data_IF_007444823459
#
_entry.id   IF_007444823459
#
_cell.length_a   1.000
_cell.length_b   1.000
_cell.length_c   1.000
_cell.angle_alpha   90.00
_cell.angle_beta   90.00
_cell.angle_gamma   90.00
#
_symmetry.space_group_name_H-M   'P 1'
#
loop_
_entity.id
_entity.type
_entity.pdbx_description
1 polymer ?
#
# COMPACT_ATOMS: atom_id res chain seq x y z
N UNK A 1 10.43 31.96 5.72
CA UNK A 1 10.96 33.00 6.80
C UNK A 1 12.51 33.45 6.12
N UNK A 2 13.14 32.55 6.16
CA UNK A 2 15.01 32.68 5.23
C UNK A 2 14.84 33.55 4.12
N UNK A 3 14.29 33.77 3.62
CA UNK A 3 13.77 34.32 2.73
C UNK A 3 13.37 35.72 2.43
N UNK A 4 12.77 36.07 3.78
CA UNK A 4 12.27 37.45 4.03
C UNK A 4 13.14 38.05 4.97
N UNK A 5 13.98 37.20 5.54
CA UNK A 5 15.08 37.86 6.81
C UNK A 5 16.27 38.20 5.55
N UNK A 6 16.92 37.17 4.67
CA UNK A 6 17.70 37.46 4.01
C UNK A 6 17.48 38.75 2.99
N UNK A 7 16.57 39.23 2.73
CA UNK A 7 16.19 40.48 1.91
C UNK A 7 15.35 41.44 3.14
N UNK A 8 15.26 41.85 4.21
CA UNK A 8 15.36 41.96 5.46
C UNK A 8 13.99 42.89 5.72
N UNK A 9 12.93 42.17 4.75
CA UNK A 9 11.25 42.12 5.04
C UNK A 9 11.17 41.94 6.51
N UNK A 10 10.35 43.05 6.93
CA UNK A 10 9.17 42.21 8.42
C UNK A 10 9.06 41.50 8.16
N UNK A 11 8.43 40.30 9.44
CA UNK A 11 7.80 39.52 9.74
C UNK A 11 6.52 39.34 10.28
N UNK A 12 6.03 40.64 10.42
CA UNK A 12 4.67 40.64 11.40
C UNK A 12 3.69 39.95 10.31
N UNK A 13 4.15 39.97 8.96
CA UNK A 13 2.76 39.55 8.30
C UNK A 13 2.69 38.02 8.31
N UNK A 14 4.09 37.52 7.84
CA UNK A 14 3.94 36.10 8.40
C UNK A 14 3.74 35.56 9.92
N UNK A 15 3.48 36.31 10.90
CA UNK A 15 2.98 36.05 12.44
C UNK A 15 1.61 36.08 12.26
N UNK A 16 1.04 37.25 11.97
CA UNK A 16 -0.42 37.00 11.49
C UNK A 16 -1.59 35.98 10.80
N UNK A 17 -0.47 35.65 9.92
CA UNK A 17 -1.24 34.23 8.88
C UNK A 17 -0.74 33.23 9.64
N UNK A 18 0.05 32.93 10.35
CA UNK A 18 0.74 31.59 10.84
C UNK A 18 0.43 31.29 12.68
N UNK A 19 0.71 32.29 13.06
CA UNK A 19 0.11 32.84 14.64
C UNK A 19 -1.09 33.13 14.94
N UNK A 20 -1.67 33.71 14.12
CA UNK A 20 -3.44 34.74 14.68
C UNK A 20 -4.12 33.73 13.27
N UNK A 21 -3.58 33.21 12.63
CA UNK A 21 -4.58 32.16 11.50
C UNK A 21 -5.50 32.95 10.71
N UNK A 22 -4.78 34.47 10.18
CA UNK A 22 -5.32 35.92 10.04
C UNK A 22 -5.08 35.60 8.12
N UNK A 23 -5.93 35.23 6.94
CA UNK A 23 -5.82 35.37 5.54
C UNK A 23 -5.65 36.63 5.31
N UNK A 24 -4.75 36.81 4.13
CA UNK A 24 -4.76 37.81 3.39
C UNK A 24 -5.79 37.95 2.37
N UNK A 25 -6.15 37.00 2.17
CA UNK A 25 -7.80 36.65 1.16
C UNK A 25 -8.66 37.21 2.37
N UNK A 26 -9.29 38.14 2.78
CA UNK A 26 -10.56 38.61 3.62
C UNK A 26 -11.74 37.63 2.97
N UNK A 27 -11.88 37.07 1.88
CA UNK A 27 -12.80 36.08 1.95
C UNK A 27 -12.71 34.70 2.13
N UNK A 28 -10.83 34.44 2.63
CA UNK A 28 -10.84 33.37 3.25
C UNK A 28 -11.21 33.39 4.81
N UNK A 29 -12.09 31.89 4.86
CA UNK A 29 -12.70 31.87 6.15
C UNK A 29 -11.03 31.47 6.83
N UNK A 30 -11.50 32.03 8.13
CA UNK A 30 -10.52 32.68 8.94
C UNK A 30 -10.30 31.27 10.21
N UNK A 31 -9.40 30.67 10.10
CA UNK A 31 -8.94 29.60 10.91
C UNK A 31 -8.49 30.03 12.69
N UNK A 32 -9.39 29.99 13.64
CA UNK A 32 -9.24 30.80 14.99
C UNK A 32 -7.69 29.48 15.47
N UNK A 33 -7.51 28.29 15.23
CA UNK A 33 -6.16 28.06 15.60
C UNK A 33 -5.47 28.08 14.80
N UNK A 34 -4.00 29.35 14.93
CA UNK A 34 -3.01 29.20 14.24
C UNK A 34 -2.02 28.10 14.02
N UNK A 35 -1.43 28.18 12.99
CA UNK A 35 -0.37 26.86 13.13
C UNK A 35 0.62 26.64 13.54
N UNK A 36 1.22 27.39 14.21
CA UNK A 36 2.17 27.58 15.45
C UNK A 36 1.46 28.77 16.41
N UNK A 37 2.03 28.44 17.62
CA UNK A 37 2.01 28.92 18.62
C UNK A 37 3.28 30.34 18.32
N UNK A 38 2.91 31.74 19.37
CA UNK A 38 3.54 32.56 19.48
C UNK A 38 5.08 32.34 19.33
N UNK A 39 5.27 31.66 20.67
CA UNK A 39 6.27 30.96 21.00
C UNK A 39 7.69 29.75 19.97
N UNK A 40 6.28 29.06 19.31
CA UNK A 40 7.39 28.56 18.06
C UNK A 40 7.44 29.47 16.55
N UNK A 41 6.40 30.44 16.54
CA UNK A 41 7.11 30.78 15.70
C UNK A 41 8.75 32.38 15.82
N UNK A 42 8.15 32.82 17.31
CA UNK A 42 9.65 33.08 17.41
C UNK A 42 10.77 32.65 17.16
N UNK A 43 10.86 31.10 17.62
CA UNK A 43 12.10 30.32 17.81
C UNK A 43 12.44 30.16 16.22
N UNK A 44 10.86 29.99 15.49
CA UNK A 44 11.53 29.83 13.61
C UNK A 44 12.11 31.02 12.98
N UNK A 45 11.90 31.89 13.61
CA UNK A 45 12.35 33.04 13.31
C UNK A 45 13.81 33.68 14.15
N UNK A 46 14.37 33.30 14.96
CA UNK A 46 15.38 33.55 15.56
C UNK A 46 16.75 32.16 15.02
N UNK A 47 15.69 31.56 14.47
CA UNK A 47 16.55 30.10 13.70
C UNK A 47 16.03 29.52 12.36
N UNK A 48 15.63 29.96 11.61
CA UNK A 48 14.88 29.15 10.44
C UNK A 48 15.76 28.13 9.69
N UNK A 49 17.06 28.39 9.59
CA UNK A 49 17.63 26.86 9.30
C UNK A 49 17.79 26.14 9.95
N UNK A 50 17.80 26.01 11.34
CA UNK A 50 17.87 24.61 12.32
C UNK A 50 16.49 24.40 12.82
N UNK A 51 15.53 25.18 12.43
CA UNK A 51 14.10 24.92 13.06
C UNK A 51 13.32 23.83 12.74
N UNK A 52 12.66 23.19 13.45
CA UNK A 52 12.41 23.24 14.57
C UNK A 52 14.03 22.85 15.02
N UNK A 53 14.69 23.13 16.45
CA UNK A 53 15.96 22.72 16.43
C UNK A 53 15.70 21.49 16.84
N UNK A 54 16.71 20.81 16.12
CA UNK A 54 16.89 19.66 16.07
C UNK A 54 16.13 18.50 17.93
N UNK A 55 15.13 18.44 17.30
CA UNK A 55 14.69 17.39 18.35
C UNK A 55 15.29 16.35 18.57
N UNK A 56 16.24 15.82 20.08
CA UNK A 56 16.99 15.31 20.52
C UNK A 56 15.19 14.34 20.15
N UNK A 57 15.35 13.30 19.10
CA UNK A 57 13.88 12.63 19.04
C UNK A 57 13.41 12.54 20.28
N UNK A 58 11.93 12.73 20.55
CA UNK A 58 11.16 12.66 21.57
C UNK A 58 12.01 11.91 22.71
N UNK A 59 11.86 12.63 23.77
CA UNK A 59 12.63 11.89 25.10
C UNK A 59 11.88 10.83 25.48
N UNK A 60 11.49 10.10 24.56
CA UNK A 60 11.49 8.25 25.08
C UNK A 60 12.64 7.42 23.97
N UNK A 61 12.99 8.05 23.19
CA UNK A 61 13.86 7.08 22.59
C UNK A 61 14.96 6.34 23.15
N UNK A 62 15.11 6.59 24.64
CA UNK A 62 16.43 5.80 25.30
C UNK A 62 15.28 5.27 26.34
N UNK A 63 14.14 5.26 26.19
CA UNK A 63 13.33 4.39 26.84
C UNK A 63 12.36 3.34 25.93
N UNK A 64 12.49 3.14 24.75
CA UNK A 64 12.06 2.38 23.46
C UNK A 64 12.58 0.66 23.70
N UNK A 65 14.05 0.81 23.85
CA UNK A 65 14.95 -0.52 23.64
C UNK A 65 14.80 -1.14 25.27
N UNK A 66 14.81 -0.01 26.20
CA UNK A 66 14.54 -0.82 27.41
C UNK A 66 12.97 -1.14 27.70
N UNK A 67 11.93 -1.05 27.41
CA UNK A 67 11.03 -1.33 27.09
C UNK A 67 10.67 -2.70 26.43
N UNK A 68 11.75 -3.17 25.57
CA UNK A 68 11.36 -4.25 24.41
C UNK A 68 12.13 -5.39 25.22
N UNK A 69 13.34 -5.03 26.63
CA UNK A 69 14.25 -6.20 27.40
C UNK A 69 12.93 -6.85 28.03
N UNK A 70 13.78 -8.46 27.98
CA UNK A 70 12.97 -9.33 28.49
C UNK A 70 11.56 -9.78 27.11
N UNK A 71 10.66 -9.10 26.65
CA UNK A 71 9.84 -9.45 25.58
C UNK A 71 10.54 -10.84 25.01
N UNK A 72 9.62 -11.71 24.26
CA UNK A 72 9.79 -12.43 23.19
C UNK A 72 9.50 -12.57 21.89
N UNK A 73 9.33 -12.94 20.99
CA UNK A 73 9.09 -12.55 19.62
C UNK A 73 7.40 -12.37 19.80
N UNK A 74 6.65 -13.54 20.51
CA UNK A 74 5.41 -13.97 20.55
C UNK A 74 4.52 -12.38 21.33
N UNK A 75 5.57 -11.65 22.70
CA UNK A 75 5.09 -10.61 23.33
C UNK A 75 5.17 -9.50 22.47
N UNK A 76 6.28 -9.51 21.32
CA UNK A 76 6.86 -8.28 20.35
C UNK A 76 5.39 -8.25 19.53
N UNK A 77 5.42 -9.88 19.07
CA UNK A 77 3.58 -9.69 17.70
C UNK A 77 2.17 -9.57 18.41
N UNK A 78 2.11 -9.94 20.19
CA UNK A 78 1.04 -9.65 20.51
C UNK A 78 0.70 -7.95 20.82
N UNK A 79 1.98 -7.50 20.93
CA UNK A 79 1.81 -5.58 21.25
C UNK A 79 1.87 -5.27 19.94
N UNK A 80 2.63 -5.48 18.54
CA UNK A 80 2.24 -4.81 17.19
C UNK A 80 0.90 -4.95 16.98
N UNK A 81 0.22 -6.24 17.54
CA UNK A 81 -1.05 -6.60 16.88
C UNK A 81 -2.12 -5.85 17.78
N UNK A 82 -1.75 -5.61 18.72
CA UNK A 82 -3.14 -4.91 19.73
C UNK A 82 -2.89 -3.31 20.06
N UNK A 83 -1.56 -2.46 19.30
CA UNK A 83 -1.24 -1.56 19.62
C UNK A 83 -1.73 -0.53 18.56
N UNK A 84 -2.70 0.18 18.45
CA UNK A 84 -2.97 1.06 17.30
C UNK A 84 -2.16 1.62 16.59
N UNK A 85 -2.05 1.61 14.69
CA UNK A 85 -0.97 1.76 14.18
C UNK A 85 -1.37 1.91 12.65
N UNK A 86 -0.57 2.47 12.22
CA UNK A 86 -0.93 2.45 10.09
C UNK A 86 -1.17 0.92 9.65
N UNK A 87 -0.74 -0.53 10.75
CA UNK A 87 -0.26 -1.67 10.20
C UNK A 87 -1.14 -2.62 11.00
N UNK A 88 -1.31 -2.51 12.48
CA UNK A 88 -1.54 -3.38 13.39
C UNK A 88 -2.75 -4.48 13.29
N UNK A 89 -3.43 -3.81 12.30
CA UNK A 89 -4.89 -4.88 11.93
C UNK A 89 -4.23 -5.61 10.94
N UNK A 90 -3.45 -5.33 10.32
CA UNK A 90 -2.51 -6.59 9.60
C UNK A 90 -1.60 -7.68 9.99
N UNK A 91 -1.24 -7.71 11.16
CA UNK A 91 -0.01 -8.12 11.93
C UNK A 91 -0.72 -9.89 12.13
N UNK A 92 -2.04 -9.88 11.65
CA UNK A 92 -2.10 -11.26 11.74
C UNK A 92 -1.98 -12.13 10.22
N UNK A 93 -2.95 -11.27 9.28
CA UNK A 93 -2.17 -11.52 7.61
C UNK A 93 -1.18 -11.13 7.77
N UNK A 94 0.16 -10.87 7.54
CA UNK A 94 1.63 -10.89 7.28
C UNK A 94 2.17 -11.84 8.15
N UNK A 95 1.64 -12.52 9.72
CA UNK A 95 2.16 -13.46 9.90
C UNK A 95 1.89 -14.69 9.22
N UNK A 96 0.85 -15.03 8.49
CA UNK A 96 0.50 -16.04 8.12
C UNK A 96 1.10 -16.10 6.68
N UNK A 97 1.14 -14.96 5.75
CA UNK A 97 1.86 -15.00 4.54
C UNK A 97 3.42 -15.35 5.11
N UNK A 98 4.01 -14.86 6.05
CA UNK A 98 5.24 -14.94 6.00
C UNK A 98 5.23 -16.74 6.73
N UNK A 99 4.34 -16.93 7.27
CA UNK A 99 4.57 -18.82 7.87
C UNK A 99 4.32 -19.53 6.46
N UNK A 100 3.99 -19.31 5.45
CA UNK A 100 3.57 -20.00 4.23
C UNK A 100 4.91 -19.82 3.19
N UNK A 101 5.93 -19.36 3.52
CA UNK A 101 6.79 -18.84 2.62
C UNK A 101 8.19 -19.17 3.55
N UNK A 102 8.96 -19.60 2.48
CA UNK A 102 10.36 -20.41 2.82
C UNK A 102 11.17 -18.94 3.15
N UNK A 103 11.49 -17.97 1.99
CA UNK A 103 11.99 -17.11 1.94
C UNK A 103 11.35 -16.04 1.90
N UNK A 104 11.09 -14.63 2.74
CA UNK A 104 10.76 -13.46 3.10
C UNK A 104 11.22 -11.87 2.44
N UNK A 105 11.02 -11.19 1.88
CA UNK A 105 11.84 -10.13 1.49
C UNK A 105 10.39 -8.97 2.26
N UNK A 106 11.22 -7.92 2.94
CA UNK A 106 10.84 -6.38 3.09
C UNK A 106 11.33 -5.43 2.58
N UNK A 107 10.65 -4.24 2.52
CA UNK A 107 11.27 -3.10 1.75
C UNK A 107 10.39 -2.11 2.52
N UNK A 108 10.99 -1.28 3.18
CA UNK A 108 10.28 -0.36 4.13
C UNK A 108 10.64 -0.77 5.66
N UNK A 109 11.25 -1.17 6.42
CA UNK A 109 11.19 -1.93 7.55
C UNK A 109 10.78 -0.82 8.90
N UNK A 110 11.32 0.79 8.59
CA UNK A 110 10.89 1.53 9.74
C UNK A 110 11.79 0.95 11.17
N UNK A 111 10.33 1.52 11.96
CA UNK A 111 10.28 1.21 13.49
C UNK A 111 10.10 -0.59 13.59
N UNK A 112 9.88 -1.42 13.00
CA UNK A 112 9.79 -2.89 12.58
C UNK A 112 8.42 -3.33 13.09
N UNK A 113 7.22 -2.93 12.89
CA UNK A 113 6.09 -3.53 13.24
C UNK A 113 5.62 -4.35 12.56
N UNK A 114 5.51 -4.50 11.24
CA UNK A 114 5.52 -5.16 10.33
C UNK A 114 6.73 -6.18 10.69
N UNK A 115 7.66 -6.26 10.37
CA UNK A 115 8.89 -6.81 10.57
C UNK A 115 8.67 -8.13 11.67
N UNK A 116 7.98 -7.57 12.82
CA UNK A 116 7.89 -8.09 13.82
C UNK A 116 6.93 -9.29 13.23
N UNK A 117 6.01 -8.92 12.74
CA UNK A 117 4.83 -10.19 12.34
C UNK A 117 5.04 -11.00 11.09
N UNK A 118 6.34 -10.42 10.23
CA UNK A 118 6.84 -11.16 9.34
C UNK A 118 7.95 -12.50 10.08
N UNK A 119 8.27 -11.95 11.40
CA UNK A 119 9.34 -12.81 12.13
C UNK A 119 8.27 -13.87 12.93
N UNK A 120 7.49 -13.30 13.53
CA UNK A 120 6.16 -14.38 13.96
C UNK A 120 5.64 -15.34 13.20
N UNK A 121 5.58 -15.41 11.45
CA UNK A 121 5.57 -16.25 10.69
C UNK A 121 6.44 -17.50 10.92
N UNK A 122 7.67 -17.05 11.38
CA UNK A 122 8.96 -17.88 11.66
C UNK A 122 9.39 -18.64 9.97
N UNK A 123 9.53 -17.50 8.90
CA UNK A 123 10.04 -18.36 7.48
C UNK A 123 11.80 -18.91 8.03
N UNK A 124 11.75 -19.57 7.09
CA UNK A 124 13.33 -20.06 7.06
C UNK A 124 13.79 -19.02 7.12
N UNK A 125 13.99 -17.66 6.51
CA UNK A 125 14.69 -16.26 6.03
C UNK A 125 13.95 -15.29 5.65
N UNK A 126 14.21 -14.50 6.74
CA UNK A 126 14.13 -12.86 6.50
C UNK A 126 15.06 -11.67 6.47
N UNK A 127 15.00 -10.94 4.44
CA UNK A 127 15.53 -9.61 4.67
C UNK A 127 14.98 -8.67 4.54
N UNK A 128 15.08 -7.89 5.54
CA UNK A 128 14.67 -6.15 5.36
C UNK A 128 15.80 -5.46 4.80
N UNK A 129 14.77 -4.56 4.09
CA UNK A 129 15.80 -3.42 3.90
C UNK A 129 15.15 -1.84 3.81
N UNK A 130 15.86 -0.82 4.38
CA UNK A 130 15.52 0.42 4.54
C UNK A 130 16.84 1.22 4.54
N UNK A 131 16.09 2.20 3.34
CA UNK A 131 16.99 3.18 3.51
C UNK A 131 18.10 3.93 4.48
N UNK A 132 17.18 3.91 5.95
CA UNK A 132 17.69 4.25 7.23
C UNK A 132 18.08 2.34 8.01
N UNK A 133 19.03 3.34 8.74
CA UNK A 133 19.18 1.69 9.70
C UNK A 133 18.67 2.73 11.01
N UNK A 134 18.09 1.66 11.88
CA UNK A 134 17.21 1.39 12.84
C UNK A 134 17.91 0.51 14.36
N UNK A 135 17.85 0.62 15.27
CA UNK A 135 18.80 0.23 16.23
C UNK A 135 17.39 -1.18 16.75
N UNK A 136 16.06 -0.99 16.44
CA UNK A 136 15.89 -2.21 16.35
C UNK A 136 15.69 -3.51 15.85
N UNK A 137 16.51 -3.33 14.49
CA UNK A 137 17.28 -4.54 14.02
C UNK A 137 17.76 -5.12 14.67
N UNK A 138 18.72 -4.88 15.63
CA UNK A 138 19.13 -5.33 16.36
C UNK A 138 18.31 -6.15 17.62
N UNK A 139 17.50 -5.39 18.13
CA UNK A 139 16.73 -6.48 18.86
C UNK A 139 15.91 -7.28 18.52
N UNK A 140 15.50 -7.28 17.38
CA UNK A 140 14.87 -8.24 16.55
C UNK A 140 15.74 -9.39 16.10
N UNK A 141 17.01 -8.90 15.68
CA UNK A 141 18.08 -10.17 15.44
C UNK A 141 18.23 -10.91 16.41
N UNK A 142 18.44 -10.56 17.78
CA UNK A 142 18.29 -11.08 19.23
C UNK A 142 17.11 -12.26 19.19
N UNK A 143 15.22 -11.73 18.66
CA UNK A 143 14.72 -12.34 18.88
C UNK A 143 14.30 -13.15 17.57
N UNK A 144 14.74 -13.26 16.54
CA UNK A 144 14.13 -13.90 15.67
C UNK A 144 13.75 -15.38 15.54
N UNK A 145 13.05 -15.80 16.42
CA UNK A 145 13.23 -17.02 16.82
C UNK A 145 14.46 -18.38 16.23
N UNK A 146 13.32 -19.05 15.36
CA UNK A 146 14.32 -20.12 14.29
C UNK A 146 14.32 -19.19 13.08
N UNK A 147 13.86 -18.22 12.40
CA UNK A 147 14.02 -17.43 11.23
C UNK A 147 15.49 -17.28 11.44
N UNK A 148 16.42 -16.88 9.98
CA UNK A 148 18.03 -16.35 9.72
C UNK A 148 17.14 -15.00 8.95
N UNK A 149 17.51 -14.07 10.56
CA UNK A 149 16.85 -12.34 10.22
C UNK A 149 18.29 -11.47 9.78
N UNK A 150 18.16 -10.79 8.34
CA UNK A 150 18.89 -9.88 8.23
C UNK A 150 18.21 -8.46 8.62
N UNK A 151 18.90 -7.59 8.44
CA UNK A 151 18.61 -6.39 7.80
C UNK A 151 19.97 -6.06 6.89
N UNK A 152 19.47 -5.22 6.04
CA UNK A 152 20.21 -4.12 5.20
C UNK A 152 20.29 -3.14 4.94
N UNK A 153 20.43 -1.92 5.33
CA UNK A 153 20.34 -0.44 4.26
C UNK A 153 20.95 -0.73 3.40
N UNK A 154 20.00 -0.36 2.91
CA UNK A 154 19.66 -0.05 1.09
C UNK A 154 18.19 0.52 0.86
N UNK A 155 18.60 1.00 -0.78
CA UNK A 155 17.06 1.47 -0.92
C UNK A 155 16.88 0.61 -2.16
N UNK A 156 15.69 0.38 -2.31
CA UNK A 156 14.59 -1.01 -2.91
C UNK A 156 15.24 -1.02 -4.46
N UNK A 157 15.16 0.57 -4.84
CA UNK A 157 15.28 0.63 -6.16
C UNK A 157 16.97 0.47 -6.91
N UNK A 158 17.81 0.48 -5.92
CA UNK A 158 18.90 -0.37 -6.42
C UNK A 158 19.30 -1.28 -5.74
N UNK A 159 18.89 -2.16 -4.60
CA UNK A 159 19.52 -3.17 -3.78
C UNK A 159 19.25 -4.25 -5.31
N UNK A 160 19.82 -5.73 -5.03
CA UNK A 160 19.42 -6.87 -6.11
C UNK A 160 18.94 -7.74 -4.55
N UNK A 161 17.70 -8.17 -4.89
CA UNK A 161 17.24 -9.15 -3.82
C UNK A 161 17.55 -10.84 -4.74
N UNK A 162 17.12 -11.81 -3.55
CA UNK A 162 16.93 -13.22 -4.23
C UNK A 162 15.45 -13.88 -4.50
N UNK A 163 16.13 -14.72 -4.86
CA UNK A 163 14.50 -15.65 -5.18
C UNK A 163 13.90 -15.34 -3.62
N UNK A 164 12.62 -15.21 -3.30
CA UNK A 164 11.77 -15.13 -2.14
C UNK A 164 10.50 -16.14 -2.75
N UNK A 165 9.49 -16.23 -1.32
CA UNK A 165 7.94 -16.46 -2.14
C UNK A 165 7.15 -15.21 -1.36
N UNK A 166 7.46 -14.03 -0.54
CA UNK A 166 6.91 -13.24 -0.55
C UNK A 166 7.54 -12.12 -0.52
N UNK A 167 7.48 -11.31 -1.13
CA UNK A 167 7.97 -9.69 -0.95
C UNK A 167 6.81 -8.79 -0.50
N UNK A 168 7.62 -8.12 0.71
CA UNK A 168 6.31 -6.55 1.48
C UNK A 168 6.70 -5.86 1.27
N UNK A 169 5.95 -4.95 0.36
CA UNK A 169 6.18 -3.48 0.33
C UNK A 169 5.74 -2.29 0.68
N UNK A 170 6.17 -1.41 1.89
CA UNK A 170 6.15 -0.49 2.45
C UNK A 170 6.95 0.54 2.52
N UNK A 171 7.46 0.75 1.27
CA UNK A 171 8.53 2.03 1.06
C UNK A 171 7.90 3.54 0.80
N UNK A 172 7.75 4.03 -0.19
CA UNK A 172 7.76 5.18 -0.64
C UNK A 172 6.64 4.93 -1.70
N UNK A 173 5.02 6.01 -1.08
CA UNK A 173 3.44 5.66 -1.80
C UNK A 173 3.23 6.38 -3.28
N UNK A 174 4.28 6.42 -4.11
CA UNK A 174 4.21 6.78 -5.73
C UNK A 174 3.86 5.78 -6.40
N UNK A 175 3.26 6.18 -7.85
CA UNK A 175 3.21 4.81 -9.12
C UNK A 175 4.20 4.80 -9.22
N UNK A 176 5.47 5.57 -9.27
CA UNK A 176 6.47 6.11 -10.10
C UNK A 176 7.35 4.61 -9.03
N UNK A 177 7.50 4.93 -8.20
CA UNK A 177 8.34 4.43 -7.15
C UNK A 177 7.67 2.98 -7.11
N UNK A 178 6.67 2.90 -6.96
CA UNK A 178 6.14 1.18 -6.94
C UNK A 178 6.46 0.40 -8.26
N UNK A 179 6.31 1.46 -9.41
CA UNK A 179 6.59 0.52 -10.95
C UNK A 179 7.59 0.22 -10.86
N UNK A 180 8.73 1.04 -10.64
CA UNK A 180 10.65 0.55 -10.50
C UNK A 180 10.79 -0.37 -9.28
N UNK A 181 10.23 -0.56 -7.89
CA UNK A 181 9.98 -1.50 -7.74
C UNK A 181 9.54 -2.98 -8.21
N UNK A 182 8.27 -2.84 -8.97
CA UNK A 182 8.11 -4.08 -9.71
C UNK A 182 8.54 -4.64 -10.53
N UNK A 183 9.35 -3.47 -11.59
CA UNK A 183 9.96 -4.11 -12.54
C UNK A 183 11.25 -4.68 -12.28
N UNK A 184 11.94 -4.06 -11.27
CA UNK A 184 13.11 -4.82 -10.79
C UNK A 184 13.24 -5.90 -10.05
N UNK A 185 11.99 -6.43 -9.07
CA UNK A 185 12.16 -7.17 -8.12
C UNK A 185 10.76 -8.38 -8.35
N UNK A 186 9.79 -8.05 -9.19
CA UNK A 186 8.34 -9.27 -9.35
C UNK A 186 8.60 -10.12 -9.97
N UNK A 187 10.12 -10.49 -10.53
CA UNK A 187 10.11 -11.88 -11.23
C UNK A 187 11.19 -12.83 -9.92
N UNK A 188 11.77 -11.72 -9.66
CA UNK A 188 12.46 -12.34 -8.26
C UNK A 188 11.72 -13.25 -7.12
N UNK A 189 10.36 -12.76 -7.18
CA UNK A 189 9.08 -13.39 -6.04
C UNK A 189 8.27 -14.46 -7.08
N UNK A 190 8.21 -15.67 -6.01
CA UNK A 190 8.16 -17.04 -6.50
C UNK A 190 6.34 -16.96 -6.37
N UNK A 191 6.08 -16.53 -5.34
CA UNK A 191 4.86 -16.76 -4.98
C UNK A 191 3.96 -15.41 -4.89
N UNK A 192 4.07 -14.40 -3.79
CA UNK A 192 3.25 -13.22 -3.50
C UNK A 192 3.63 -11.68 -3.56
N UNK A 193 3.60 -10.80 -3.51
CA UNK A 193 3.63 -9.70 -3.26
C UNK A 193 2.53 -8.88 -2.90
N UNK A 194 3.00 -8.29 -1.60
CA UNK A 194 2.11 -7.68 -0.41
C UNK A 194 2.36 -5.87 -0.69
N UNK A 195 1.18 -5.12 -0.61
CA UNK A 195 1.12 -3.85 -0.99
C UNK A 195 0.68 -3.34 0.30
N UNK A 196 0.98 -2.50 1.01
CA UNK A 196 0.65 -1.38 2.02
C UNK A 196 0.17 -0.27 1.67
N UNK A 197 -0.52 0.59 2.68
CA UNK A 197 -1.31 1.84 2.17
C UNK A 197 -2.19 2.10 1.23
N UNK A 198 -2.65 0.87 0.73
CA UNK A 198 -3.22 0.81 -0.91
C UNK A 198 -4.88 1.99 -0.62
N UNK A 199 -5.20 1.73 0.49
CA UNK A 199 -6.58 2.84 0.48
C UNK A 199 -6.09 4.44 0.16
N UNK A 200 -5.26 4.24 1.55
CA UNK A 200 -4.75 5.81 1.72
C UNK A 200 -3.72 6.82 0.48
N UNK A 201 -2.69 6.02 0.30
CA UNK A 201 -2.61 6.25 -1.48
C UNK A 201 -2.49 5.33 -2.15
N UNK A 202 -3.97 4.74 -2.58
CA UNK A 202 -4.29 4.22 -3.60
C UNK A 202 -4.07 4.50 -4.77
N UNK A 203 -5.05 5.64 -5.07
CA UNK A 203 -5.36 6.44 -6.27
C UNK A 203 -4.39 7.45 -6.22
N UNK A 204 -4.09 8.31 -4.80
CA UNK A 204 -3.13 9.68 -4.78
C UNK A 204 -2.14 9.31 -3.97
N UNK A 205 -0.47 9.56 -4.70
CA UNK A 205 0.39 9.04 -3.87
C UNK A 205 1.03 10.50 -2.62
N UNK A 206 1.74 10.23 -1.74
CA UNK A 206 2.39 11.39 -1.40
C UNK A 206 2.72 12.37 -1.67
N UNK A 207 2.87 12.29 -2.84
CA UNK A 207 3.84 13.42 -3.64
C UNK A 207 2.59 14.09 -4.24
N UNK A 208 1.26 14.00 -3.97
CA UNK A 208 -0.30 14.27 -4.44
C UNK A 208 -0.35 13.99 -5.98
N UNK A 209 0.38 12.77 -6.67
CA UNK A 209 0.63 12.58 -8.42
C UNK A 209 -0.44 10.87 -7.74
N UNK A 210 -0.08 10.59 -9.04
CA UNK A 210 -0.86 8.96 -9.05
C UNK A 210 -0.17 8.30 -8.00
N UNK A 211 -0.68 7.52 -7.23
CA UNK A 211 -0.49 6.66 -6.39
C UNK A 211 -0.37 4.92 -6.45
N UNK A 212 -0.22 4.01 -5.58
CA UNK A 212 0.35 2.37 -5.69
C UNK A 212 -0.99 1.84 -6.67
N UNK A 213 -2.22 2.04 -6.58
CA UNK A 213 -3.12 1.67 -7.44
C UNK A 213 -3.28 1.80 -8.93
N UNK A 214 -2.95 2.97 -9.89
CA UNK A 214 -2.56 3.16 -10.91
C UNK A 214 -1.69 2.34 -11.83
N UNK A 215 -0.15 2.64 -10.81
CA UNK A 215 0.85 1.41 -11.04
C UNK A 215 0.45 -0.29 -10.95
N UNK A 216 -0.45 -0.55 -9.73
CA UNK A 216 -0.98 -1.68 -10.17
C UNK A 216 -1.55 -2.41 -10.99
N UNK A 217 -2.42 -1.37 -11.42
CA UNK A 217 -3.14 -1.76 -12.56
C UNK A 217 -2.55 -2.01 -13.98
N UNK A 218 -1.57 -1.07 -13.74
CA UNK A 218 -0.63 -1.21 -15.09
C UNK A 218 0.13 -2.56 -15.32
N UNK A 219 0.83 -2.72 -13.76
CA UNK A 219 1.83 -4.06 -14.04
C UNK A 219 0.94 -5.40 -14.18
N UNK A 220 -0.09 -5.35 -13.80
CA UNK A 220 -1.17 -6.41 -13.62
C UNK A 220 -1.83 -6.69 -14.82
N UNK A 221 -1.82 -5.36 -15.84
CA UNK A 221 -2.40 -5.63 -17.19
C UNK A 221 -1.40 -6.51 -18.09
N UNK A 222 0.46 -5.41 -17.57
CA UNK A 222 1.21 -6.20 -18.65
C UNK A 222 1.41 -7.60 -18.52
N UNK A 223 1.08 -8.52 -16.72
CA UNK A 223 1.37 -9.35 -16.52
C UNK A 223 0.32 -10.13 -15.99
N UNK A 224 -0.53 -10.38 -16.98
CA UNK A 224 -2.30 -11.03 -16.56
C UNK A 224 -1.93 -12.42 -15.58
N UNK A 225 -0.54 -13.24 -15.61
CA UNK A 225 -0.23 -13.91 -14.60
C UNK A 225 -0.59 -13.69 -13.00
N UNK A 226 -0.56 -12.37 -13.40
CA UNK A 226 -0.28 -12.02 -11.68
C UNK A 226 -1.77 -11.44 -11.43
N UNK A 227 -2.60 -12.15 -10.24
CA UNK A 227 -3.81 -11.57 -10.11
C UNK A 227 -3.78 -11.01 -8.57
N UNK A 228 -4.70 -9.97 -8.37
CA UNK A 228 -5.31 -9.91 -6.85
C UNK A 228 -5.84 -10.70 -6.05
N UNK A 229 -5.39 -11.22 -4.64
CA UNK A 229 -6.05 -12.25 -4.61
C UNK A 229 -6.48 -11.96 -2.77
N UNK A 230 -6.43 -11.09 -2.39
CA UNK A 230 -6.78 -10.48 -1.32
C UNK A 230 -6.84 -8.89 -1.32
N UNK A 231 -7.90 -8.03 -0.82
CA UNK A 231 -7.62 -6.61 -1.24
C UNK A 231 -8.66 -6.17 0.07
N UNK A 232 -8.32 -5.34 1.06
CA UNK A 232 -8.52 -4.70 2.39
C UNK A 232 -8.22 -3.15 2.22
N UNK A 233 -9.34 -2.53 2.39
CA UNK A 233 -9.45 -1.30 2.58
C UNK A 233 -9.14 -0.64 3.93
N UNK A 234 -9.61 -1.68 5.02
CA UNK A 234 -9.41 -1.51 6.42
C UNK A 234 -7.82 -0.65 6.65
N UNK A 235 -7.45 -0.35 7.88
CA UNK A 235 -5.94 -0.13 8.49
C UNK A 235 -5.35 0.51 7.37
N UNK A 236 -5.63 1.34 6.20
CA UNK A 236 -4.75 1.81 5.74
C UNK A 236 -4.81 0.91 4.43
N UNK A 237 -5.22 -0.33 4.05
CA UNK A 237 -5.35 -1.04 3.21
C UNK A 237 -4.23 -2.17 2.71
N UNK A 238 -4.70 -2.87 2.48
CA UNK A 238 -3.20 -3.71 1.95
C UNK A 238 -3.78 -4.71 0.96
N UNK A 239 -3.43 -5.05 0.01
CA UNK A 239 -3.38 -5.50 -1.56
C UNK A 239 -2.07 -6.78 -1.33
N UNK A 240 -3.23 -8.27 -1.70
CA UNK A 240 -1.76 -9.34 -1.88
C UNK A 240 -2.05 -9.59 -3.21
N UNK A 241 -0.98 -9.45 -4.14
CA UNK A 241 -0.97 -10.27 -5.15
C UNK A 241 -0.25 -11.66 -5.44
N UNK A 242 -0.62 -12.19 -6.00
CA UNK A 242 -0.38 -13.83 -6.74
C UNK A 242 -0.13 -14.21 -8.34
N UNK A 243 1.30 -14.91 -8.05
CA UNK A 243 1.11 -15.53 -9.63
C UNK A 243 0.51 -16.87 -9.62
N UNK A 244 0.69 -17.87 -8.58
CA UNK A 244 0.58 -19.04 -7.88
C UNK A 244 -0.83 -19.74 -8.40
N UNK A 245 -1.33 -20.27 -8.84
CA UNK A 245 -2.78 -21.02 -9.20
C UNK A 245 -3.56 -21.18 -8.28
N UNK A 246 -2.39 -21.84 -6.86
CA UNK A 246 -3.03 -22.54 -5.36
C UNK A 246 -3.80 -21.23 -4.50
N UNK A 247 -3.26 -19.91 -5.15
CA UNK A 247 -3.81 -18.56 -4.39
C UNK A 247 -4.91 -18.21 -4.60
N UNK A 248 -5.53 -18.32 -6.48
CA UNK A 248 -6.72 -18.13 -7.29
C UNK A 248 -8.08 -18.53 -6.88
N UNK A 249 -8.73 -17.72 -6.97
CA UNK A 249 -10.17 -18.83 -7.62
C UNK A 249 -9.86 -19.53 -8.40
N UNK A 250 -10.81 -20.33 -8.24
CA UNK A 250 -11.27 -21.30 -9.66
C UNK A 250 -11.88 -20.87 -10.12
N UNK A 251 -11.84 -20.76 -11.55
CA UNK A 251 -12.89 -20.75 -13.17
C UNK A 251 -14.06 -21.76 -12.54
N UNK A 252 -15.27 -21.89 -12.88
CA UNK A 252 -16.29 -22.57 -12.92
C UNK A 252 -16.33 -23.54 -13.93
N UNK A 253 -16.80 -24.90 -13.65
CA UNK A 253 -17.07 -25.77 -14.38
C UNK A 253 -17.40 -25.36 -15.76
N UNK A 254 -17.08 -26.50 -16.51
CA UNK A 254 -17.43 -26.41 -18.18
C UNK A 254 -18.34 -26.15 -18.54
N UNK A 255 -19.41 -26.83 -17.94
CA UNK A 255 -21.54 -26.71 -17.61
C UNK A 255 -21.61 -25.15 -17.72
N UNK A 256 -20.79 -24.69 -16.58
CA UNK A 256 -21.34 -23.57 -16.37
C UNK A 256 -21.01 -22.59 -17.41
N UNK A 257 -19.91 -22.63 -17.40
CA UNK A 257 -18.65 -21.16 -18.66
C UNK A 257 -19.86 -21.39 -19.50
N UNK A 258 -20.48 -22.73 -20.01
CA UNK A 258 -20.78 -22.69 -21.76
C UNK A 258 -22.31 -21.85 -21.09
N UNK A 259 -23.25 -22.61 -20.37
CA UNK A 259 -23.99 -21.62 -19.65
C UNK A 259 -24.50 -20.05 -19.72
N UNK A 260 -23.52 -20.05 -19.12
CA UNK A 260 -23.34 -18.32 -18.11
C UNK A 260 -22.29 -17.94 -20.27
N UNK A 261 -21.95 -18.24 -21.04
CA UNK A 261 -21.87 -17.47 -22.30
C UNK A 261 -22.90 -17.60 -23.34
N UNK A 262 -23.85 -19.15 -23.01
CA UNK A 262 -24.79 -18.51 -23.88
C UNK A 262 -25.82 -17.53 -23.61
N UNK A 263 -26.05 -17.04 -22.41
CA UNK A 263 -26.86 -16.18 -21.81
C UNK A 263 -26.25 -14.97 -22.20
N UNK A 264 -24.75 -14.29 -22.19
CA UNK A 264 -24.78 -13.34 -22.24
C UNK A 264 -24.62 -12.82 -24.06
N UNK A 265 -24.27 -14.12 -24.41
CA UNK A 265 -24.50 -13.83 -25.94
C UNK A 265 -25.98 -13.39 -26.14
N UNK A 266 -26.65 -14.20 -25.93
CA UNK A 266 -28.58 -13.91 -26.20
C UNK A 266 -28.86 -12.36 -26.32
N UNK A 267 -28.46 -11.85 -25.02
CA UNK A 267 -28.21 -10.38 -24.18
C UNK A 267 -27.60 -9.84 -25.55
N UNK A 268 -26.45 -10.22 -25.46
CA UNK A 268 -25.36 -9.32 -26.83
C UNK A 268 -26.02 -9.24 -28.16
N UNK A 269 -26.61 -10.22 -28.97
CA UNK A 269 -27.46 -10.41 -29.65
C UNK A 269 -28.92 -9.70 -29.74
N UNK A 270 -29.32 -9.57 -28.84
CA UNK A 270 -30.59 -8.76 -28.62
C UNK A 270 -30.39 -7.02 -28.35
N UNK A 271 -29.20 -6.85 -27.97
CA UNK A 271 -28.67 -5.85 -27.97
C UNK A 271 -28.24 -5.10 -29.10
N UNK A 272 -28.39 -5.83 -30.17
CA UNK A 272 -27.78 -5.32 -31.61
C UNK A 272 -26.05 -5.54 -31.76
N UNK A 273 -25.61 -6.45 -31.17
CA UNK A 273 -24.17 -6.97 -31.07
C UNK A 273 -23.40 -5.36 -30.65
N UNK A 274 -23.97 -4.39 -29.92
CA UNK A 274 -23.13 -2.93 -29.47
C UNK A 274 -22.42 -3.46 -28.54
N UNK A 275 -21.20 -2.72 -28.82
CA UNK A 275 -19.87 -2.36 -28.44
C UNK A 275 -20.20 -1.27 -26.88
N UNK A 276 -19.00 -1.28 -25.69
CA UNK A 276 -19.25 0.00 -25.08
C UNK A 276 -18.40 1.03 -25.81
N UNK A 277 -18.31 2.21 -25.28
CA UNK A 277 -17.17 3.04 -25.51
C UNK A 277 -15.73 2.64 -24.94
N UNK A 278 -14.96 3.17 -25.46
CA UNK A 278 -13.41 3.41 -25.05
C UNK A 278 -13.55 3.30 -23.55
N UNK A 279 -14.05 4.90 -23.42
CA UNK A 279 -14.12 5.39 -21.54
C UNK A 279 -14.79 3.82 -20.83
N UNK A 280 -15.86 3.69 -21.22
CA UNK A 280 -16.33 2.52 -20.37
C UNK A 280 -15.50 0.67 -20.49
N UNK A 281 -15.04 0.89 -21.41
CA UNK A 281 -13.97 -0.44 -21.44
C UNK A 281 -12.69 -0.26 -20.71
N UNK A 282 -12.44 1.07 -20.85
CA UNK A 282 -11.39 1.07 -20.06
C UNK A 282 -11.77 1.04 -18.30
N UNK A 283 -12.73 2.06 -17.85
CA UNK A 283 -13.14 1.85 -16.43
C UNK A 283 -13.51 0.61 -16.35
N UNK A 284 -14.23 -0.31 -17.05
CA UNK A 284 -14.78 -2.01 -16.44
C UNK A 284 -13.31 -2.54 -16.32
N UNK A 285 -12.75 -2.49 -16.99
CA UNK A 285 -11.13 -3.15 -16.96
C UNK A 285 -10.04 -2.73 -15.98
N UNK A 286 -9.93 -1.62 -15.40
CA UNK A 286 -9.88 -1.17 -14.40
C UNK A 286 -10.04 -1.77 -13.03
N UNK A 287 -11.39 -1.36 -12.95
CA UNK A 287 -12.25 -2.33 -11.81
C UNK A 287 -11.54 -3.96 -11.99
N UNK A 288 -11.48 -4.25 -13.11
CA UNK A 288 -11.49 -5.98 -13.22
C UNK A 288 -9.84 -6.25 -12.64
N UNK A 289 -8.86 -5.44 -13.16
CA UNK A 289 -7.67 -5.41 -12.98
C UNK A 289 -6.87 -5.35 -11.65
N UNK A 290 -7.71 -5.29 -10.51
CA UNK A 290 -7.75 -4.81 -8.99
C UNK A 290 -8.73 -5.99 -8.68
N UNK A 291 -9.90 -7.25 -8.94
CA UNK A 291 -10.34 -7.45 -8.57
C UNK A 291 -9.81 -8.97 -8.12
N UNK A 292 -10.09 -9.23 -6.85
CA UNK A 292 -9.84 -10.64 -5.94
C UNK A 292 -10.37 -11.73 -6.85
N UNK A 293 -11.55 -11.92 -7.25
CA UNK A 293 -12.06 -12.47 -8.36
C UNK A 293 -11.78 -12.76 -10.16
N UNK A 294 -10.44 -12.29 -10.10
CA UNK A 294 -9.51 -12.40 -11.53
C UNK A 294 -9.19 -13.46 -10.91
N UNK A 295 -8.82 -14.41 -12.25
CA UNK A 295 -7.80 -15.24 -12.36
C UNK A 295 -7.48 -14.93 -13.98
N UNK A 296 -5.68 -14.67 -13.89
CA UNK A 296 -5.45 -14.29 -14.90
C UNK A 296 -6.09 -13.41 -16.11
N UNK A 297 -6.55 -13.58 -17.12
CA UNK A 297 -7.12 -12.72 -17.90
C UNK A 297 -9.00 -13.26 -17.84
N UNK A 298 -9.22 -13.68 -16.53
CA UNK A 298 -10.57 -14.35 -17.06
C UNK A 298 -11.28 -13.82 -15.19
N UNK A 299 -12.71 -14.00 -15.09
CA UNK A 299 -13.18 -14.38 -14.20
C UNK A 299 -13.61 -14.99 -13.71
N UNK A 300 -13.42 -15.48 -12.52
CA UNK A 300 -13.62 -16.56 -11.34
C UNK A 300 -15.33 -17.17 -11.43
N UNK A 301 -15.83 -16.00 -11.80
CA UNK A 301 -17.18 -16.19 -10.78
C UNK A 301 -18.08 -16.69 -12.76
N UNK A 302 -17.71 -16.22 -13.51
CA UNK A 302 -18.38 -16.48 -15.13
C UNK A 302 -17.87 -17.24 -15.90
N UNK A 303 -16.43 -17.02 -15.47
CA UNK A 303 -15.28 -17.70 -16.47
C UNK A 303 -14.89 -16.89 -17.81
N UNK A 304 -15.73 -15.68 -17.90
CA UNK A 304 -15.48 -15.28 -19.36
C UNK A 304 -14.12 -14.78 -19.29
N UNK A 305 -13.36 -13.95 -20.52
CA UNK A 305 -12.50 -13.64 -20.86
C UNK A 305 -13.01 -12.00 -20.44
N UNK A 306 -12.22 -11.12 -19.69
CA UNK A 306 -12.37 -10.02 -18.85
C UNK A 306 -12.52 -8.62 -20.45
N UNK A 307 -11.37 -8.97 -21.07
CA UNK A 307 -11.31 -8.12 -22.12
C UNK A 307 -12.44 -8.05 -23.22
N UNK A 308 -13.20 -9.26 -23.68
CA UNK A 308 -14.19 -9.51 -24.86
C UNK A 308 -15.44 -9.03 -23.96
N UNK A 309 -15.86 -9.43 -22.50
CA UNK A 309 -16.67 -9.39 -21.74
C UNK A 309 -17.27 -7.94 -21.38
N UNK A 310 -15.84 -7.14 -21.04
CA UNK A 310 -16.19 -5.95 -20.34
C UNK A 310 -16.86 -4.99 -22.04
N UNK A 311 -16.32 -5.52 -23.10
CA UNK A 311 -16.66 -4.64 -24.30
C UNK A 311 -17.60 -4.63 -24.73
N UNK A 312 -18.44 -5.50 -24.29
CA UNK A 312 -19.95 -5.57 -24.24
C UNK A 312 -20.95 -4.99 -23.89
N UNK A 313 -21.68 -3.99 -24.28
CA UNK A 313 -22.69 -3.03 -23.94
C UNK A 313 -23.89 -3.51 -22.94
N UNK A 314 -24.15 -4.62 -23.60
CA UNK A 314 -25.09 -5.60 -22.74
C UNK A 314 -24.52 -6.20 -21.79
N UNK A 315 -23.50 -6.66 -21.20
CA UNK A 315 -22.52 -7.45 -20.47
C UNK A 315 -22.47 -6.46 -19.05
N UNK A 316 -22.73 -7.32 -18.15
CA UNK A 316 -22.52 -6.62 -16.76
C UNK A 316 -21.78 -7.57 -15.18
N UNK A 317 -21.10 -6.90 -15.06
CA UNK A 317 -19.99 -7.68 -13.80
C UNK A 317 -21.64 -8.86 -12.79
N UNK A 318 -20.94 -9.62 -12.49
CA UNK A 318 -21.92 -10.96 -11.83
C UNK A 318 -21.73 -10.19 -10.35
N UNK A 319 -20.74 -9.50 -9.91
CA UNK A 319 -20.78 -9.12 -8.89
C UNK A 319 -21.03 -7.73 -8.56
N UNK A 320 -21.61 -6.84 -9.67
CA UNK A 320 -21.94 -5.43 -9.62
C UNK A 320 -21.19 -4.49 -9.53
N UNK A 321 -19.91 -4.88 -9.76
CA UNK A 321 -18.53 -4.04 -9.25
C UNK A 321 -18.58 -3.01 -10.51
N UNK A 322 -18.72 -3.22 -11.55
CA UNK A 322 -19.81 -1.95 -13.25
C UNK A 322 -19.91 -0.62 -12.65
N UNK A 323 -20.67 -0.91 -11.94
CA UNK A 323 -21.78 0.03 -11.63
C UNK A 323 -22.22 0.16 -10.19
N UNK A 324 -21.29 1.03 -9.55
CA UNK A 324 -21.16 1.66 -8.11
C UNK A 324 -22.48 2.25 -7.73
N UNK A 325 -23.31 3.02 -8.42
CA UNK A 325 -24.48 3.71 -8.24
C UNK A 325 -25.32 2.31 -7.55
N UNK A 326 -25.40 1.15 -7.94
CA UNK A 326 -26.21 0.45 -7.53
C UNK A 326 -26.09 -1.00 -6.39
N UNK A 327 -24.68 -0.23 -5.90
CA UNK A 327 -24.40 -1.37 -5.22
C UNK A 327 -25.07 -0.83 -3.48
N UNK A 328 -25.48 0.44 -3.03
CA UNK A 328 -26.20 0.98 -2.06
C UNK A 328 -27.57 0.84 -1.86
N UNK A 329 -28.19 -0.70 -2.18
CA UNK A 329 -29.51 -0.81 -1.64
C UNK A 329 -29.47 -2.43 -1.32
N UNK A 330 -28.66 -2.96 -0.27
CA UNK A 330 -29.71 -3.92 0.98
C UNK A 330 -28.35 -3.71 2.01
#
# INVERSE_FOLDING_TARGET
LLGHQELGLPLDRLRQHYVDGLNEDEQSPVSRDGRLSAAQFDALAADPVTYPPRVTSCGGCKSGTKQLDGLTLEDLFEKARSTPSDINEHCDTLRQLANESDVVVEFGMRHGVSTVALLAGQPKRLISYDLNQDPIAEVLKQRQGDTEFSFVQGDSLSVTIEQCDLLFIDTRHTADQLTLELQRHAENVRRRIVLHDTQIFGERGEDAGPGLLPALRQFLKERPEKSVVSHTQANHGLTVISRDPTDKPKLPGTVKMAANFSKALAAHVADGLQKTDTADLQHRLEICSLCDQRTNDRCSVCGCYLAEKASWRSSECPLGKWNPEVSHVT
#
